data_IF_440392078813
#
_entry.id   IF_440392078813
#
_cell.length_a   1.000
_cell.length_b   1.000
_cell.length_c   1.000
_cell.angle_alpha   90.00
_cell.angle_beta   90.00
_cell.angle_gamma   90.00
#
_symmetry.space_group_name_H-M   'P 1'
#
loop_
_entity.id
_entity.type
_entity.pdbx_description
1 polymer ?
#
# COMPACT_ATOMS: atom_id res chain seq x y z
N UNK A 1 -12.95 8.25 -2.31
CA UNK A 1 -12.17 8.17 -1.08
C UNK A 1 -11.64 7.06 -1.48
N UNK A 2 -10.14 6.69 -1.60
CA UNK A 2 -9.56 5.39 -1.94
C UNK A 2 -9.04 4.68 -0.23
N UNK A 3 -9.03 3.63 -0.38
CA UNK A 3 -8.88 2.37 1.02
C UNK A 3 -7.91 1.31 0.10
N UNK A 4 -6.62 1.26 1.00
CA UNK A 4 -5.68 0.77 0.77
C UNK A 4 -5.19 0.16 2.13
N UNK A 5 -5.53 -1.74 2.19
CA UNK A 5 -5.63 -2.54 3.29
C UNK A 5 -4.39 -3.07 2.52
N UNK A 6 -3.10 -3.13 3.59
CA UNK A 6 -1.95 -3.71 3.34
C UNK A 6 -1.42 -4.44 4.32
N UNK A 7 -0.98 -5.63 3.98
CA UNK A 7 -0.13 -6.72 4.83
C UNK A 7 1.14 -6.79 4.26
N UNK A 8 1.90 -7.27 5.38
CA UNK A 8 3.53 -7.27 4.99
C UNK A 8 4.46 -6.64 5.97
N UNK A 9 6.00 -7.02 5.68
CA UNK A 9 6.84 -6.47 6.52
C UNK A 9 7.45 -5.23 6.34
N UNK A 10 8.07 -4.48 7.19
CA UNK A 10 8.45 -3.08 6.56
C UNK A 10 8.02 -2.22 6.88
N UNK A 11 6.64 -2.24 7.59
CA UNK A 11 5.80 -1.31 7.87
C UNK A 11 5.68 -1.33 9.41
N UNK A 12 4.93 0.15 9.60
CA UNK A 12 4.80 -0.24 11.70
C UNK A 12 3.92 -0.97 12.10
N UNK A 13 3.07 -1.78 11.60
CA UNK A 13 2.58 -3.32 11.94
C UNK A 13 2.40 -3.79 10.64
N UNK A 14 1.94 -5.30 11.06
CA UNK A 14 1.95 -6.31 9.67
C UNK A 14 0.73 -6.34 8.90
N UNK A 15 -0.58 -5.60 9.30
CA UNK A 15 -1.52 -5.43 8.83
C UNK A 15 -2.03 -3.55 9.33
N UNK A 16 -2.26 -3.34 8.23
CA UNK A 16 -2.57 -1.28 8.46
C UNK A 16 -3.36 -1.31 7.13
N UNK A 17 -4.61 -0.39 7.18
CA UNK A 17 -5.03 0.48 6.28
C UNK A 17 -5.05 1.52 6.25
N UNK A 18 -4.44 2.18 5.34
CA UNK A 18 -4.65 3.19 4.77
C UNK A 18 -5.70 4.48 3.95
N UNK A 19 -6.19 5.35 4.54
CA UNK A 19 -7.16 6.27 4.07
C UNK A 19 -7.09 7.59 3.14
N UNK A 20 -7.17 7.06 1.78
CA UNK A 20 -7.20 8.47 1.53
C UNK A 20 -8.45 9.04 0.83
N UNK A 21 -8.33 10.39 1.47
CA UNK A 21 -9.17 11.52 1.07
C UNK A 21 -9.15 12.07 -0.29
N UNK A 22 -10.26 12.34 -0.86
CA UNK A 22 -10.15 13.40 -2.20
C UNK A 22 -9.39 14.70 -2.05
N UNK A 23 -9.50 15.31 -0.94
CA UNK A 23 -8.62 16.44 -0.59
C UNK A 23 -7.07 15.90 -0.14
N UNK A 24 -6.80 14.33 -0.12
CA UNK A 24 -5.20 14.46 -0.26
C UNK A 24 -4.78 13.73 1.22
N UNK A 25 -5.59 14.37 2.04
CA UNK A 25 -5.80 13.76 3.44
C UNK A 25 -5.59 11.97 3.74
N UNK A 26 -4.39 12.04 4.26
CA UNK A 26 -4.11 10.15 4.34
C UNK A 26 -4.23 10.03 6.23
N UNK A 27 -5.34 8.90 6.09
CA UNK A 27 -5.27 8.86 7.78
C UNK A 27 -4.96 6.72 7.71
N UNK A 28 -3.90 6.50 8.97
CA UNK A 28 -3.78 5.09 8.90
C UNK A 28 -3.99 4.78 10.31
N UNK A 29 -4.92 3.41 9.86
CA UNK A 29 -5.25 2.68 11.06
C UNK A 29 -4.53 0.73 11.63
N UNK A 30 -4.53 0.97 12.52
CA UNK A 30 -3.95 -0.59 12.65
C UNK A 30 -5.02 -1.38 12.39
N UNK A 31 -4.39 -2.84 11.35
CA UNK A 31 -5.27 -3.89 11.07
C UNK A 31 -6.25 -3.73 10.02
N UNK A 32 -7.47 -4.65 9.77
CA UNK A 32 -8.17 -4.34 8.94
C UNK A 32 -9.52 -3.43 9.28
N UNK A 33 -9.86 -2.18 8.48
CA UNK A 33 -11.32 -1.26 8.78
C UNK A 33 -12.17 -1.11 7.75
N UNK A 34 -13.27 -1.23 8.09
CA UNK A 34 -13.89 -0.96 7.34
C UNK A 34 -14.65 -2.12 6.22
N UNK A 35 -15.51 -2.01 5.95
CA UNK A 35 -16.42 -2.84 4.67
C UNK A 35 -15.18 -3.15 3.65
N UNK A 36 -14.62 -3.61 3.18
CA UNK A 36 -13.53 -4.23 1.61
C UNK A 36 -14.40 -4.17 0.37
N UNK A 37 -14.61 -3.36 -0.56
CA UNK A 37 -14.58 -3.42 -1.81
C UNK A 37 -13.05 -3.37 -2.83
N UNK A 38 -12.86 -4.80 -2.88
CA UNK A 38 -11.61 -4.93 -3.87
C UNK A 38 -11.62 -4.21 -5.31
N UNK A 39 -10.99 -2.83 -5.54
CA UNK A 39 -10.79 -2.93 -6.94
C UNK A 39 -9.46 -3.34 -7.64
N UNK A 40 -8.83 -3.48 -6.58
CA UNK A 40 -7.46 -3.54 -7.31
C UNK A 40 -6.42 -4.39 -5.93
N UNK A 41 -5.10 -5.28 -6.61
CA UNK A 41 -4.51 -5.72 -5.53
C UNK A 41 -2.79 -5.59 -6.17
N UNK A 42 -2.24 -5.06 -5.15
CA UNK A 42 -0.94 -4.85 -5.79
C UNK A 42 0.33 -5.46 -4.47
N UNK A 43 1.58 -5.30 -5.02
CA UNK A 43 2.74 -5.67 -4.48
C UNK A 43 4.04 -4.67 -4.65
N UNK A 44 4.12 -4.47 -3.31
CA UNK A 44 5.05 -3.36 -3.25
C UNK A 44 6.32 -3.67 -2.52
N UNK A 45 7.53 -4.10 -3.22
CA UNK A 45 8.69 -3.98 -2.98
C UNK A 45 9.57 -3.83 -2.98
N UNK A 46 10.22 -3.08 -1.60
CA UNK A 46 11.10 -2.15 -1.25
C UNK A 46 12.52 -2.49 -0.92
N UNK A 47 13.41 -2.32 -1.83
CA UNK A 47 14.74 -3.37 -1.43
C UNK A 47 15.83 -2.05 -1.74
N UNK A 48 16.28 -2.15 -0.62
CA UNK A 48 17.38 -0.98 -0.74
C UNK A 48 16.98 0.64 -1.08
N UNK A 49 17.30 1.19 -2.27
CA UNK A 49 16.84 1.96 -2.65
C UNK A 49 15.75 2.36 -3.52
N UNK A 50 15.09 0.92 -4.24
CA UNK A 50 14.31 0.69 -5.10
C UNK A 50 13.30 0.32 -4.80
N UNK A 51 12.00 0.59 -5.19
CA UNK A 51 10.91 0.23 -5.06
C UNK A 51 10.03 -0.49 -6.32
N UNK A 52 9.62 -1.61 -6.37
CA UNK A 52 9.21 -1.98 -7.19
C UNK A 52 7.31 -2.02 -6.58
N UNK A 53 6.32 -1.68 -7.59
CA UNK A 53 5.18 -1.66 -7.54
C UNK A 53 4.28 -2.21 -8.48
N UNK A 54 4.19 -3.78 -8.20
CA UNK A 54 2.87 -4.17 -9.30
C UNK A 54 1.96 -4.30 -9.14
N UNK A 55 1.20 -3.59 -9.67
CA UNK A 55 -0.61 -3.23 -9.33
C UNK A 55 -1.45 -4.23 -10.22
N UNK A 56 -2.00 -5.27 -10.17
CA UNK A 56 -2.98 -6.41 -11.07
C UNK A 56 -3.76 -5.28 -12.21
N UNK A 57 -4.10 -4.03 -12.25
CA UNK A 57 -4.49 -2.79 -13.18
C UNK A 57 -3.80 -1.98 -13.49
N UNK A 58 -2.80 -0.92 -12.82
CA UNK A 58 -2.17 -0.04 -13.27
C UNK A 58 -0.55 -1.08 -13.94
N UNK A 59 -0.40 -2.26 -13.87
CA UNK A 59 0.82 -2.90 -13.96
C UNK A 59 2.00 -2.50 -13.29
N UNK A 60 3.30 -2.79 -13.77
CA UNK A 60 4.52 -2.16 -13.06
C UNK A 60 4.80 -0.72 -13.34
N UNK A 61 5.55 -0.39 -11.79
CA UNK A 61 5.69 0.68 -11.62
C UNK A 61 7.38 0.32 -11.24
N UNK A 62 8.44 1.16 -11.00
CA UNK A 62 9.67 1.09 -10.88
C UNK A 62 9.90 2.87 -9.98
N UNK A 63 10.30 2.91 -9.09
CA UNK A 63 10.98 4.17 -8.29
C UNK A 63 12.46 3.86 -7.71
N UNK A 64 13.33 4.99 -7.60
CA UNK A 64 14.10 5.14 -6.38
C UNK A 64 13.75 6.51 -5.46
N UNK A 65 14.48 5.81 -4.25
CA UNK A 65 14.08 6.39 -3.11
C UNK A 65 15.44 6.94 -2.55
N UNK A 66 15.75 7.92 -1.51
CA UNK A 66 17.33 8.56 -1.38
C UNK A 66 17.37 7.37 0.05
N UNK A 67 16.68 6.78 0.36
CA UNK A 67 16.85 6.15 2.04
C UNK A 67 16.80 4.56 1.51
N UNK A 68 17.83 3.98 2.34
CA UNK A 68 17.65 2.60 2.01
C UNK A 68 16.60 2.24 2.90
N UNK A 69 15.51 1.39 2.38
CA UNK A 69 14.42 0.59 3.14
C UNK A 69 14.67 -0.89 3.07
N UNK A 70 13.94 -1.88 3.47
CA UNK A 70 13.38 -3.04 3.11
C UNK A 70 12.33 -3.11 3.74
N UNK A 71 11.05 -3.60 3.03
CA UNK A 71 9.53 -3.89 2.76
C UNK A 71 9.42 -4.67 1.80
N UNK A 72 8.19 -5.95 1.84
CA UNK A 72 7.71 -6.54 1.25
C UNK A 72 5.96 -6.54 1.67
N UNK A 73 5.49 -5.83 1.01
CA UNK A 73 3.59 -5.56 1.27
C UNK A 73 2.84 -5.94 0.27
N UNK A 74 1.84 -6.76 0.03
CA UNK A 74 0.65 -7.10 -0.34
C UNK A 74 -0.26 -5.71 -0.24
N UNK A 75 -0.89 -5.31 -0.93
CA UNK A 75 -2.18 -4.03 -0.71
C UNK A 75 -2.95 -4.83 -1.88
N UNK A 76 -4.28 -4.25 -1.10
CA UNK A 76 -5.69 -4.44 -1.64
C UNK A 76 -5.87 -2.80 -1.80
N UNK A 77 -6.30 -2.61 -3.39
CA UNK A 77 -6.89 -1.05 -3.42
C UNK A 77 -8.23 -1.72 -3.13
N UNK A 78 -9.17 -0.73 -2.36
CA UNK A 78 -10.58 -0.68 -1.97
C UNK A 78 -11.48 0.45 -2.22
N UNK A 79 -12.10 0.16 -3.03
CA UNK A 79 -13.38 2.03 -3.34
C UNK A 79 -14.09 1.86 -1.80
N UNK A 80 -14.59 2.65 -1.42
CA UNK A 80 -15.46 2.98 -0.47
C UNK A 80 -16.68 3.27 -0.79
#
# INVERSE_FOLDING_TARGET
MTKYIEIGLGNSWLVRTEYEKDDGTEVEVRGISGAVHPRSIYLRIWLGYTVWILDFKEGFKQQTKSRKSFKCVVGIVSEL
#
